data_IF_715751259132
#
_entry.id   IF_715751259132
#
_cell.length_a   1.000
_cell.length_b   1.000
_cell.length_c   1.000
_cell.angle_alpha   90.00
_cell.angle_beta   90.00
_cell.angle_gamma   90.00
#
_symmetry.space_group_name_H-M   'P 1'
#
loop_
_entity.id
_entity.type
_entity.pdbx_description
1 polymer ?
#
# COMPACT_ATOMS: atom_id res chain seq x y z
N UNK A 1 18.45 8.46 6.16
CA UNK A 1 18.97 8.16 5.20
C UNK A 1 17.95 7.72 4.10
N UNK A 2 17.61 6.86 3.83
CA UNK A 2 16.18 6.38 3.00
C UNK A 2 15.10 7.04 3.53
N UNK A 3 14.68 6.86 4.44
CA UNK A 3 13.80 8.32 5.01
C UNK A 3 13.60 9.47 5.06
N UNK A 4 14.73 9.99 4.81
CA UNK A 4 15.08 11.20 4.61
C UNK A 4 15.41 11.59 2.80
N UNK A 5 16.15 11.19 2.45
CA UNK A 5 16.42 11.30 1.16
C UNK A 5 15.65 10.35 0.28
N UNK A 6 15.05 9.16 0.14
CA UNK A 6 14.22 8.21 -0.51
C UNK A 6 15.36 7.60 -1.03
N UNK A 7 14.83 6.93 -2.23
CA UNK A 7 15.99 6.26 -2.77
C UNK A 7 16.59 6.69 -4.03
N UNK A 8 16.48 7.60 -4.70
CA UNK A 8 17.46 8.28 -5.19
C UNK A 8 18.38 8.59 -4.81
N UNK A 9 18.53 9.79 -3.26
CA UNK A 9 19.41 10.15 -2.29
C UNK A 9 20.51 9.00 -1.86
N UNK A 10 19.85 7.50 -1.87
CA UNK A 10 20.35 6.56 -1.35
C UNK A 10 21.95 5.90 -2.11
N UNK A 11 23.25 5.54 -1.41
CA UNK A 11 24.27 5.11 -2.15
C UNK A 11 24.79 4.02 -0.56
N UNK A 12 25.39 3.32 -1.27
CA UNK A 12 25.82 2.60 -0.58
C UNK A 12 27.40 3.31 0.16
N UNK A 13 28.11 4.05 -0.76
CA UNK A 13 29.53 5.03 -0.15
C UNK A 13 28.59 5.99 1.03
N UNK A 14 27.41 6.30 0.79
CA UNK A 14 27.20 7.70 1.68
C UNK A 14 26.85 6.42 3.00
N UNK A 15 26.12 5.25 2.84
CA UNK A 15 25.62 4.58 3.70
C UNK A 15 27.07 3.89 4.66
N UNK A 16 27.87 3.88 3.85
CA UNK A 16 29.46 3.11 4.47
C UNK A 16 30.23 4.22 5.47
N UNK A 17 30.46 5.46 4.78
CA UNK A 17 30.54 6.80 5.08
C UNK A 17 29.98 6.78 7.10
N UNK A 18 28.93 7.03 6.67
CA UNK A 18 27.49 7.10 7.89
C UNK A 18 27.67 6.41 8.92
N UNK A 19 28.03 4.43 8.58
CA UNK A 19 27.97 3.91 9.81
C UNK A 19 29.58 3.50 9.95
N UNK A 20 30.42 4.31 9.29
CA UNK A 20 31.88 4.00 9.94
C UNK A 20 32.51 2.78 9.20
N UNK A 21 31.83 2.11 7.86
CA UNK A 21 32.20 0.78 7.45
C UNK A 21 32.81 1.12 5.49
N UNK A 22 33.88 0.31 5.03
CA UNK A 22 33.64 0.45 3.82
C UNK A 22 32.40 0.08 2.90
N UNK A 23 32.21 0.81 1.89
CA UNK A 23 31.32 0.37 0.99
C UNK A 23 30.97 -1.18 0.92
N UNK A 24 32.31 -1.58 0.48
CA UNK A 24 32.41 -3.09 -0.27
C UNK A 24 32.39 -4.06 0.92
N UNK A 25 32.42 -3.96 2.32
CA UNK A 25 32.05 -4.40 3.07
C UNK A 25 30.41 -4.45 3.58
N UNK A 26 29.83 -3.61 3.22
CA UNK A 26 28.44 -3.42 3.23
C UNK A 26 27.89 -4.09 2.12
N UNK A 27 28.46 -3.97 0.54
CA UNK A 27 27.80 -5.18 -0.19
C UNK A 27 28.03 -6.41 -0.25
N UNK A 28 29.14 -6.82 0.23
CA UNK A 28 29.45 -8.10 0.78
C UNK A 28 29.11 -8.85 1.70
N UNK A 29 28.28 -8.06 2.91
CA UNK A 29 27.11 -8.44 3.53
C UNK A 29 25.89 -8.74 3.02
N UNK A 30 25.30 -8.15 2.08
CA UNK A 30 24.10 -7.67 1.74
C UNK A 30 24.26 -8.21 0.28
N UNK A 31 25.17 -8.78 -0.09
CA UNK A 31 25.57 -8.97 -1.90
C UNK A 31 25.06 -8.01 -2.81
N UNK A 32 23.97 -6.97 -2.73
CA UNK A 32 23.66 -6.27 -3.33
C UNK A 32 22.87 -5.02 -2.80
N UNK A 33 23.14 -4.08 -3.76
CA UNK A 33 22.51 -2.45 -3.27
C UNK A 33 20.75 -3.32 -3.19
N UNK A 34 20.26 -4.00 -4.11
CA UNK A 34 18.61 -4.39 -4.26
C UNK A 34 18.87 -5.33 -3.05
N UNK A 35 19.09 -6.13 -2.43
CA UNK A 35 18.87 -6.87 -1.14
C UNK A 35 19.51 -5.98 -0.16
N UNK A 36 19.96 -5.02 -0.09
CA UNK A 36 20.03 -4.41 1.28
C UNK A 36 18.39 -3.49 1.37
N UNK A 37 18.14 -2.60 0.15
CA UNK A 37 17.23 -2.15 -0.34
C UNK A 37 15.79 -3.24 -0.21
N UNK A 38 15.87 -4.49 -0.36
CA UNK A 38 14.92 -5.35 -0.03
C UNK A 38 14.39 -5.26 1.25
N UNK A 39 15.75 -5.93 2.03
CA UNK A 39 16.05 -5.99 4.30
C UNK A 39 15.42 -4.81 5.00
N UNK A 40 15.72 -3.46 3.99
CA UNK A 40 14.97 -2.41 4.73
C UNK A 40 13.38 -2.39 4.41
N UNK A 41 12.70 -2.53 3.46
CA UNK A 41 11.24 -2.68 3.28
C UNK A 41 10.45 -3.57 3.87
N UNK A 42 11.66 -5.00 4.27
CA UNK A 42 10.87 -5.84 5.14
C UNK A 42 11.20 -5.68 6.48
N UNK A 43 11.98 -5.28 6.76
CA UNK A 43 12.53 -4.58 8.24
C UNK A 43 11.39 -3.43 8.65
N UNK A 44 10.99 -2.70 7.63
CA UNK A 44 10.47 -1.49 7.80
C UNK A 44 8.59 -2.11 7.89
N UNK A 45 8.34 -2.61 7.64
CA UNK A 45 6.75 -3.95 7.52
C UNK A 45 6.64 -4.64 8.79
N UNK A 46 7.96 -5.22 9.19
CA UNK A 46 7.75 -5.66 10.29
C UNK A 46 8.13 -4.92 11.42
N UNK A 47 7.90 -3.82 11.47
CA UNK A 47 7.71 -2.86 12.23
C UNK A 47 6.21 -2.74 12.83
N UNK A 48 5.27 -3.10 12.00
CA UNK A 48 3.86 -2.86 11.99
C UNK A 48 3.18 -3.95 12.31
N UNK A 49 2.38 -3.95 13.38
CA UNK A 49 1.36 -4.96 13.81
C UNK A 49 0.50 -5.80 12.22
N UNK A 50 1.04 -7.09 11.88
CA UNK A 50 0.47 -7.19 11.44
C UNK A 50 -0.66 -8.39 12.26
N UNK A 51 -1.94 -8.41 11.57
CA UNK A 51 -3.32 -9.49 12.38
C UNK A 51 -2.77 -11.01 12.14
N UNK A 52 -2.70 -11.73 13.19
CA UNK A 52 -2.75 -13.22 13.22
C UNK A 52 -3.93 -13.92 12.23
N UNK A 53 -3.52 -14.99 11.57
CA UNK A 53 -5.09 -15.24 10.81
C UNK A 53 -6.02 -15.66 11.32
N UNK A 54 -7.44 -15.23 11.43
CA UNK A 54 -8.70 -15.09 12.03
C UNK A 54 -9.62 -16.24 11.79
N UNK A 55 -10.70 -16.49 12.09
CA UNK A 55 -12.33 -16.76 11.91
C UNK A 55 -13.09 -15.79 10.65
N UNK A 56 -12.58 -14.26 11.05
CA UNK A 56 -13.53 -13.46 10.57
C UNK A 56 -12.40 -12.81 9.47
N UNK A 57 -12.45 -13.89 8.37
CA UNK A 57 -11.28 -13.17 7.17
C UNK A 57 -11.94 -11.46 6.64
N UNK A 58 -13.19 -10.79 7.21
CA UNK A 58 -13.21 -9.43 6.56
C UNK A 58 -12.33 -9.01 7.44
N UNK A 59 -12.43 -8.99 8.63
CA UNK A 59 -11.44 -8.39 10.00
C UNK A 59 -9.89 -8.42 9.47
N UNK A 60 -9.87 -9.34 9.13
CA UNK A 60 -8.31 -9.90 8.68
C UNK A 60 -7.14 -9.17 7.14
N UNK A 61 -8.57 -9.34 6.35
CA UNK A 61 -8.08 -8.52 5.14
C UNK A 61 -8.24 -6.33 5.60
N UNK A 62 -9.26 -6.12 6.16
CA UNK A 62 -9.22 -4.90 6.95
C UNK A 62 -7.71 -4.46 7.63
N UNK A 63 -7.69 -5.23 8.69
CA UNK A 63 -6.31 -5.28 9.40
C UNK A 63 -5.11 -5.39 8.44
N UNK A 64 -4.81 -5.65 7.39
CA UNK A 64 -3.86 -5.94 6.61
C UNK A 64 -3.88 -4.68 5.84
N UNK A 65 -4.90 -4.35 5.38
CA UNK A 65 -5.27 -2.80 4.72
C UNK A 65 -4.36 -1.59 5.44
N UNK A 66 -4.96 -1.53 7.06
CA UNK A 66 -4.46 -0.53 7.80
C UNK A 66 -3.32 -1.05 8.00
N UNK A 67 -2.51 -1.79 7.97
CA UNK A 67 -1.10 -1.84 8.73
C UNK A 67 -0.23 -1.42 7.49
N UNK A 68 -0.73 -1.67 6.05
CA UNK A 68 0.06 -0.98 4.84
C UNK A 68 -0.09 0.82 4.81
N UNK A 69 -1.12 0.99 5.52
CA UNK A 69 -1.63 2.73 5.52
C UNK A 69 -0.51 3.16 6.54
N UNK A 70 -0.24 2.43 7.67
CA UNK A 70 0.11 3.09 8.50
C UNK A 70 1.81 2.79 8.42
N UNK A 71 2.37 2.11 7.79
CA UNK A 71 3.39 2.18 7.15
C UNK A 71 3.54 3.29 6.20
N UNK A 72 3.37 3.40 5.34
CA UNK A 72 3.24 4.45 4.07
C UNK A 72 3.39 5.63 4.85
N UNK A 73 2.56 5.67 6.11
CA UNK A 73 2.65 7.09 6.50
C UNK A 73 4.04 7.39 7.59
N UNK A 74 4.17 6.32 8.12
CA UNK A 74 5.46 6.07 9.00
C UNK A 74 6.40 6.31 8.01
N UNK A 75 6.35 6.21 7.50
CA UNK A 75 7.82 5.40 5.81
C UNK A 75 7.68 5.95 4.43
N UNK A 76 7.08 6.90 3.99
CA UNK A 76 6.66 7.12 2.88
C UNK A 76 7.78 6.87 1.97
N UNK A 77 9.00 7.46 2.26
CA UNK A 77 9.99 7.14 1.09
C UNK A 77 10.43 5.66 1.36
N UNK A 78 10.02 5.13 2.06
CA UNK A 78 10.46 3.37 2.01
C UNK A 78 9.82 2.61 1.67
N UNK A 79 8.76 3.29 1.67
CA UNK A 79 6.94 2.32 1.24
C UNK A 79 6.88 2.05 -0.43
N UNK A 80 7.64 3.15 -1.08
CA UNK A 80 8.15 2.83 -2.75
C UNK A 80 8.79 1.48 -2.65
N UNK A 81 9.27 0.76 -2.39
CA UNK A 81 10.51 -0.41 -2.07
C UNK A 81 9.25 -1.65 -2.14
N UNK A 82 7.87 -1.42 -2.01
CA UNK A 82 7.31 -2.37 -2.08
C UNK A 82 6.76 -2.71 -3.62
N UNK A 83 6.32 -1.43 -4.53
CA UNK A 83 6.07 -1.44 -5.68
C UNK A 83 7.86 -1.95 -6.50
N UNK A 84 8.76 -2.52 -5.86
CA UNK A 84 10.22 -2.61 -6.45
C UNK A 84 9.86 -4.24 -6.71
N UNK A 85 9.60 -4.56 -5.87
CA UNK A 85 10.27 -6.13 -5.43
C UNK A 85 8.73 -6.97 -5.59
N UNK A 86 8.97 -7.81 -5.97
CA UNK A 86 7.85 -9.04 -5.88
C UNK A 86 7.04 -9.23 -4.35
N UNK A 87 8.22 -9.44 -4.09
CA UNK A 87 8.45 -9.78 -2.19
C UNK A 87 9.48 -9.24 -1.65
N UNK A 88 9.22 -9.27 -0.37
CA UNK A 88 10.43 -8.09 0.44
C UNK A 88 10.79 -8.77 1.44
N UNK A 89 10.51 -9.85 2.16
CA UNK A 89 10.89 -10.39 2.63
C UNK A 89 9.85 -11.50 3.72
N UNK A 90 10.28 -11.88 5.13
CA UNK A 90 9.10 -12.74 5.82
C UNK A 90 8.30 -12.22 6.32
N UNK A 91 8.10 -10.76 6.46
CA UNK A 91 7.48 -10.02 7.04
C UNK A 91 6.12 -9.99 5.99
N UNK A 92 6.87 -9.83 4.59
CA UNK A 92 5.80 -9.68 3.56
C UNK A 92 5.44 -11.20 3.25
N UNK A 93 5.64 -11.87 3.23
CA UNK A 93 5.40 -12.91 3.48
C UNK A 93 4.30 -13.73 4.74
N UNK A 94 4.22 -13.13 5.71
CA UNK A 94 3.92 -13.49 6.93
C UNK A 94 2.44 -12.64 6.26
N UNK A 95 2.37 -11.23 5.74
CA UNK A 95 1.49 -10.78 5.60
C UNK A 95 0.72 -10.78 4.43
N UNK A 96 1.02 -11.90 3.46
CA UNK A 96 0.57 -12.55 2.33
C UNK A 96 0.00 -14.11 3.09
N UNK A 97 0.23 -14.89 3.71
CA UNK A 97 -0.50 -15.86 4.55
C UNK A 97 -1.81 -15.30 4.82
N UNK A 98 -2.00 -14.43 5.79
CA UNK A 98 -3.16 -13.73 6.41
C UNK A 98 -4.23 -13.11 5.05
N UNK A 99 -3.55 -12.40 3.93
CA UNK A 99 -4.55 -12.03 3.07
C UNK A 99 -5.11 -13.70 2.01
N UNK A 100 -4.29 -14.32 1.92
CA UNK A 100 -4.42 -15.31 1.12
C UNK A 100 -5.60 -16.87 1.84
N UNK A 101 -5.19 -16.43 3.41
CA UNK A 101 -6.48 -17.78 3.94
C UNK A 101 -7.47 -16.92 4.71
N UNK A 102 -7.67 -15.71 4.61
CA UNK A 102 -8.94 -14.64 4.36
C UNK A 102 -9.66 -14.76 3.14
N UNK A 103 -9.06 -15.33 1.88
CA UNK A 103 -9.76 -15.01 0.65
C UNK A 103 -10.44 -17.08 0.52
N UNK A 104 -9.50 -18.04 0.99
CA UNK A 104 -9.74 -19.11 1.06
C UNK A 104 -10.79 -19.57 2.35
N UNK A 105 -10.79 -18.70 3.48
CA UNK A 105 -12.00 -18.53 4.22
C UNK A 105 -12.98 -18.11 3.67
N UNK A 106 -13.25 -17.13 2.28
CA UNK A 106 -14.17 -16.13 1.83
C UNK A 106 -15.01 -17.28 1.07
N UNK A 107 -13.79 -18.67 0.85
CA UNK A 107 -14.99 -19.54 0.27
C UNK A 107 -14.16 -19.49 -1.51
N UNK A 108 -13.47 -18.53 -1.94
CA UNK A 108 -12.76 -18.31 -3.31
C UNK A 108 -12.11 -20.26 -3.40
N UNK A 109 -11.63 -20.10 -4.99
CA UNK A 109 -10.85 -21.05 -5.27
C UNK A 109 -9.86 -20.67 -5.29
N UNK A 110 -8.69 -21.86 -5.47
CA UNK A 110 -6.84 -20.67 -5.41
C UNK A 110 -6.87 -20.11 -6.31
N UNK A 111 -7.37 -20.45 -7.49
CA UNK A 111 -6.74 -19.52 -8.75
C UNK A 111 -7.86 -17.80 -8.26
N UNK A 112 -8.98 -17.87 -8.01
CA UNK A 112 -9.57 -16.45 -7.19
C UNK A 112 -8.99 -16.27 -6.43
N UNK A 113 -8.52 -16.46 -5.13
CA UNK A 113 -7.68 -16.18 -4.18
C UNK A 113 -6.62 -15.62 -4.58
N UNK A 114 -5.27 -16.48 -5.51
CA UNK A 114 -4.37 -16.04 -5.54
C UNK A 114 -4.49 -14.82 -6.48
N UNK A 115 -5.55 -14.30 -7.76
CA UNK A 115 -5.69 -13.12 -8.20
C UNK A 115 -6.48 -11.73 -7.46
N UNK A 116 -7.28 -12.28 -6.57
CA UNK A 116 -7.98 -11.05 -5.83
C UNK A 116 -7.01 -11.05 -4.36
N UNK A 117 -5.89 -11.81 -4.17
CA UNK A 117 -4.73 -11.17 -3.44
C UNK A 117 -3.42 -10.22 -4.64
N UNK A 118 -3.60 -10.98 -5.27
CA UNK A 118 -2.93 -9.41 -5.88
C UNK A 118 -3.37 -8.32 -6.03
N UNK A 119 -4.89 -8.57 -6.30
CA UNK A 119 -5.81 -7.35 -6.26
C UNK A 119 -5.30 -6.36 -5.22
N UNK A 120 -5.97 -7.07 -4.19
CA UNK A 120 -5.64 -6.22 -2.75
C UNK A 120 -4.38 -5.53 -2.62
N UNK A 121 -3.46 -6.29 -2.62
CA UNK A 121 -2.15 -5.92 -2.54
C UNK A 121 -1.77 -4.30 -3.67
N UNK A 122 -2.37 -4.67 -4.95
CA UNK A 122 -2.28 -3.15 -5.90
C UNK A 122 -2.97 -2.65 -5.29
N UNK A 123 -4.20 -2.29 -5.00
CA UNK A 123 -5.48 -1.69 -4.44
C UNK A 123 -4.91 -1.21 -3.10
N UNK A 124 -4.41 -2.04 -1.99
CA UNK A 124 -4.21 -0.67 -0.61
C UNK A 124 -2.27 -0.15 -0.84
N UNK A 125 -1.59 -0.99 -1.71
CA UNK A 125 -0.63 -0.33 -1.89
C UNK A 125 -0.96 1.07 -2.56
N UNK A 126 -1.31 1.46 -3.69
CA UNK A 126 -1.58 2.42 -4.62
C UNK A 126 -2.80 3.13 -3.48
N UNK A 127 -3.43 3.08 -3.08
CA UNK A 127 -4.34 3.74 -2.23
C UNK A 127 -3.45 4.56 -0.80
N UNK A 128 -2.42 3.71 -0.36
CA UNK A 128 -1.59 4.29 1.09
C UNK A 128 -0.79 5.19 0.08
N UNK A 129 -0.10 4.50 -0.58
CA UNK A 129 1.25 6.05 -1.73
C UNK A 129 0.29 6.92 -1.75
N UNK A 130 -0.59 7.23 -2.74
CA UNK A 130 -1.73 7.67 -3.30
C UNK A 130 -1.74 9.15 -1.73
N UNK A 131 -2.24 8.52 -0.86
CA UNK A 131 -2.62 9.37 0.37
C UNK A 131 -1.12 9.69 0.55
N UNK A 132 -0.37 8.95 1.39
CA UNK A 132 0.92 9.35 1.60
C UNK A 132 1.70 10.48 0.88
N UNK A 133 1.70 10.58 -0.14
CA UNK A 133 2.17 11.62 -1.17
C UNK A 133 1.40 12.87 -1.69
N UNK A 134 0.09 12.46 -0.42
CA UNK A 134 -0.77 13.88 -0.64
C UNK A 134 -1.83 13.87 -1.51
N UNK A 135 -1.83 12.89 -2.95
CA UNK A 135 -2.82 13.04 -3.81
C UNK A 135 -4.52 12.45 -3.20
N UNK A 136 -4.74 12.13 -1.88
CA UNK A 136 -5.64 11.98 -1.55
C UNK A 136 -5.88 13.00 -0.29
N UNK A 137 -6.22 13.85 -1.11
CA UNK A 137 -6.46 15.26 0.61
C UNK A 137 -8.05 15.87 -0.12
N UNK A 138 -8.23 16.82 0.95
CA UNK A 138 -9.38 17.96 0.41
C UNK A 138 -8.60 18.61 -0.12
N UNK A 139 -9.31 19.30 -1.21
CA UNK A 139 -9.04 20.20 -2.67
C UNK A 139 -8.64 21.54 -1.68
N UNK A 140 -7.55 22.14 -2.03
CA UNK A 140 -7.45 23.48 -1.89
C UNK A 140 -8.19 24.28 -2.37
N UNK A 141 -8.03 25.79 -2.12
CA UNK A 141 -8.90 26.73 -2.69
C UNK A 141 -8.87 27.07 -4.27
N UNK A 142 -7.16 26.65 -4.65
CA UNK A 142 -6.71 26.97 -5.90
C UNK A 142 -7.30 25.18 -6.68
N UNK A 143 -7.02 24.38 -6.47
CA UNK A 143 -8.00 22.97 -6.79
C UNK A 143 -9.19 23.05 -7.10
N UNK A 144 -10.20 24.09 -6.71
CA UNK A 144 -11.49 24.16 -6.50
C UNK A 144 -11.55 25.46 -7.46
N UNK A 145 -10.39 26.45 -7.71
CA UNK A 145 -10.94 27.53 -8.83
C UNK A 145 -10.71 27.00 -9.85
N UNK A 146 -9.28 25.64 -9.91
CA UNK A 146 -9.21 24.69 -11.43
C UNK A 146 -10.36 24.24 -11.98
N UNK A 147 -11.03 23.48 -10.89
CA UNK A 147 -12.11 22.43 -10.99
C UNK A 147 -13.74 23.53 -11.82
N UNK A 148 -13.58 24.91 -10.89
CA UNK A 148 -14.77 25.88 -11.10
C UNK A 148 -14.68 26.26 -12.50
N UNK A 149 -13.88 26.43 -13.11
CA UNK A 149 -13.20 26.90 -14.45
C UNK A 149 -13.12 25.73 -15.93
N UNK A 150 -13.43 24.66 -15.40
CA UNK A 150 -14.09 23.50 -16.13
C UNK A 150 -15.32 23.71 -17.21
N UNK A 151 -15.62 23.53 -18.00
CA UNK A 151 -17.08 23.46 -18.96
C UNK A 151 -17.64 22.71 -18.01
N UNK A 152 -19.10 23.28 -17.87
CA UNK A 152 -20.19 22.58 -17.12
C UNK A 152 -20.72 21.48 -17.50
N UNK A 153 -20.86 21.76 -19.42
CA UNK A 153 -21.54 20.39 -20.11
C UNK A 153 -20.65 19.56 -20.03
N UNK A 154 -19.21 19.70 -20.60
CA UNK A 154 -18.54 18.73 -20.83
C UNK A 154 -17.76 17.99 -19.18
N UNK A 155 -17.91 18.11 -17.85
CA UNK A 155 -17.52 18.29 -16.57
C UNK A 155 -18.69 18.20 -15.72
N UNK A 156 -20.09 18.10 -15.34
CA UNK A 156 -21.42 18.10 -15.19
C UNK A 156 -21.18 17.52 -13.68
N UNK A 157 -20.31 16.58 -13.35
CA UNK A 157 -20.40 15.37 -12.58
C UNK A 157 -18.96 16.04 -11.14
N UNK A 158 -17.93 16.23 -11.95
CA UNK A 158 -16.49 16.90 -11.58
C UNK A 158 -17.14 17.89 -10.73
N UNK A 159 -17.54 19.03 -11.61
CA UNK A 159 -18.42 20.03 -10.85
C UNK A 159 -19.59 20.11 -9.75
N UNK A 160 -20.10 19.22 -9.49
CA UNK A 160 -21.11 18.80 -8.43
C UNK A 160 -20.44 18.38 -7.45
N UNK A 161 -19.40 17.56 -7.50
CA UNK A 161 -18.49 16.98 -6.29
C UNK A 161 -17.39 17.96 -5.34
N UNK A 162 -17.57 18.99 -6.19
CA UNK A 162 -16.29 20.35 -5.64
C UNK A 162 -16.46 20.54 -4.17
N UNK A 163 -18.28 20.05 -3.23
CA UNK A 163 -17.98 20.19 -2.22
C UNK A 163 -17.92 19.43 -1.23
N UNK A 164 -17.37 17.87 -2.18
CA UNK A 164 -17.45 16.86 -1.44
C UNK A 164 -16.08 16.73 -1.40
N UNK A 165 -15.21 16.81 -2.58
CA UNK A 165 -13.71 16.69 -2.65
C UNK A 165 -12.94 17.93 -1.21
N UNK A 166 -14.02 19.25 -0.93
CA UNK A 166 -13.34 20.21 -0.39
C UNK A 166 -13.95 19.86 1.16
N UNK A 167 -14.63 19.05 1.75
CA UNK A 167 -14.68 17.86 2.83
C UNK A 167 -14.32 17.02 3.25
N UNK A 168 -13.43 16.42 2.26
CA UNK A 168 -12.74 14.66 2.46
C UNK A 168 -12.71 14.49 3.33
N UNK A 169 -13.07 13.98 4.30
CA UNK A 169 -12.60 12.91 5.45
C UNK A 169 -11.76 11.69 4.64
N UNK A 170 -10.04 11.77 5.07
CA UNK A 170 -9.37 10.22 4.17
C UNK A 170 -9.91 9.46 4.98
N UNK A 171 -10.21 9.14 6.09
CA UNK A 171 -10.47 7.97 7.63
C UNK A 171 -11.67 7.28 6.98
N UNK A 172 -12.74 7.96 7.02
CA UNK A 172 -13.86 7.77 6.31
C UNK A 172 -13.66 7.40 4.74
N UNK A 173 -12.96 7.81 4.09
CA UNK A 173 -13.01 7.37 2.83
C UNK A 173 -11.98 5.93 2.08
N UNK A 174 -10.80 6.07 3.17
CA UNK A 174 -9.88 4.53 3.10
C UNK A 174 -10.92 3.65 3.35
N UNK A 175 -11.78 4.12 4.84
CA UNK A 175 -12.65 2.34 5.26
C UNK A 175 -13.47 2.58 4.41
N UNK A 176 -14.02 3.22 3.87
CA UNK A 176 -15.40 3.09 2.73
C UNK A 176 -14.47 2.46 1.55
N UNK A 177 -13.57 2.59 0.78
CA UNK A 177 -13.05 2.24 -0.04
C UNK A 177 -12.38 0.94 0.30
N UNK A 178 -11.87 0.07 1.44
CA UNK A 178 -11.75 -1.20 2.13
C UNK A 178 -12.80 -1.65 1.84
N UNK A 179 -14.32 -1.37 2.60
CA UNK A 179 -15.08 -1.65 2.58
C UNK A 179 -15.77 -2.64 1.56
N UNK A 180 -15.87 -1.46 0.16
CA UNK A 180 -16.25 -1.91 -0.92
C UNK A 180 -15.12 -3.40 -1.68
N UNK A 181 -14.10 -3.38 -1.07
CA UNK A 181 -13.59 -4.05 -2.09
C UNK A 181 -13.80 -5.44 -0.88
N UNK A 182 -13.84 -5.60 -0.12
CA UNK A 182 -14.20 -6.26 1.04
C UNK A 182 -15.71 -6.96 0.54
N UNK A 183 -16.51 -5.74 0.18
CA UNK A 183 -17.70 -6.62 0.05
C UNK A 183 -17.94 -7.14 -1.31
N UNK A 184 -16.72 -6.89 -2.25
CA UNK A 184 -16.73 -7.26 -3.53
C UNK A 184 -16.21 -9.08 -3.84
N UNK A 185 -15.46 -9.61 -2.49
CA UNK A 185 -15.00 -10.71 -2.54
C UNK A 185 -16.24 -11.72 -2.21
N UNK A 186 -16.75 -11.81 -3.28
CA UNK A 186 -17.62 -13.03 -3.89
C UNK A 186 -17.37 -14.32 -4.26
N UNK A 187 -17.51 -15.79 -3.78
CA UNK A 187 -16.95 -16.88 -5.06
C UNK A 187 -17.83 -16.91 -6.15
N UNK A 188 -16.88 -16.97 -6.73
CA UNK A 188 -17.91 -17.26 -8.23
C UNK A 188 -18.76 -18.64 -7.92
N UNK A 189 -20.24 -18.27 -8.33
CA UNK A 189 -21.39 -18.80 -8.50
C UNK A 189 -21.23 -20.36 -9.17
N UNK A 190 -21.02 -21.77 -8.43
CA UNK A 190 -20.52 -22.89 -8.86
C UNK A 190 -21.60 -22.64 -10.39
N UNK A 191 -20.64 -23.15 -11.79
CA UNK A 191 -21.32 -23.47 -12.64
C UNK A 191 -22.43 -24.56 -12.76
N UNK A 192 -23.83 -24.23 -12.81
CA UNK A 192 -25.04 -24.43 -12.84
C UNK A 192 -25.24 -25.89 -13.07
N UNK A 193 -25.17 -26.92 -11.78
CA UNK A 193 -25.35 -28.30 -12.56
C UNK A 193 -26.64 -28.41 -13.03
#
# INVERSE_FOLDING_TARGET
>A
MLSQDGEVGFSVRRLGARIGVDPMTVLHHFGSKDELLRRIADRALATVELPLPSADWRADLRAVAVAYRDLAHRHPRIFHLHFRFHATGPADHASSEVVYRALLHAGLTDAEAAGLGLAFYAFILGYALAEAEGLLRPISDEDEAELRALDPLACPATIALIPAFKALDRDAAFNASVDAFIDGVVPASAPGS
#
